data_IF_436586520216
#
_entry.id   IF_436586520216
#
_cell.length_a   1.000
_cell.length_b   1.000
_cell.length_c   1.000
_cell.angle_alpha   90.00
_cell.angle_beta   90.00
_cell.angle_gamma   90.00
#
_symmetry.space_group_name_H-M   'P 1'
#
loop_
_entity.id
_entity.type
_entity.pdbx_description
1 polymer ?
#
# COMPACT_ATOMS: atom_id res chain seq x y z
N UNK A 1 -14.97 24.25 39.88
CA UNK A 1 -14.54 25.28 38.36
C UNK A 1 -13.13 24.57 37.94
N UNK A 2 -12.42 24.44 38.60
CA UNK A 2 -11.05 23.94 38.14
C UNK A 2 -11.26 22.68 37.73
N UNK A 3 -12.18 21.61 38.27
CA UNK A 3 -11.99 20.23 37.86
C UNK A 3 -12.68 19.89 37.10
N UNK A 4 -13.48 20.80 36.19
CA UNK A 4 -14.05 21.11 34.81
C UNK A 4 -13.17 21.00 33.89
N UNK A 5 -12.45 22.26 33.91
CA UNK A 5 -11.33 22.32 33.01
C UNK A 5 -10.37 21.80 32.59
N UNK A 6 -10.03 20.81 33.75
CA UNK A 6 -8.86 19.48 34.24
C UNK A 6 -9.47 18.35 33.41
N UNK A 7 -10.77 17.82 33.50
CA UNK A 7 -11.45 17.14 32.70
C UNK A 7 -11.50 17.21 31.10
N UNK A 8 -11.49 18.49 31.16
CA UNK A 8 -11.75 19.01 29.45
C UNK A 8 -10.45 18.73 28.78
N UNK A 9 -9.48 19.27 29.55
CA UNK A 9 -8.08 18.92 29.24
C UNK A 9 -7.65 17.89 28.78
N UNK A 10 -8.08 16.83 30.19
CA UNK A 10 -7.50 15.25 30.00
C UNK A 10 -8.24 14.74 28.82
N UNK A 11 -9.52 15.30 28.41
CA UNK A 11 -9.97 14.78 27.27
C UNK A 11 -9.44 15.22 25.78
N UNK A 12 -9.24 16.17 26.04
CA UNK A 12 -8.70 16.67 24.63
C UNK A 12 -7.15 16.50 24.29
N UNK A 13 -6.61 15.98 25.62
CA UNK A 13 -4.97 15.24 25.57
C UNK A 13 -5.28 13.91 25.00
N UNK A 14 -6.55 13.41 25.22
CA UNK A 14 -6.95 11.63 25.18
C UNK A 14 -7.10 11.43 23.64
N UNK A 15 -7.89 12.80 23.23
CA UNK A 15 -8.55 12.35 21.75
C UNK A 15 -6.91 13.19 20.68
N UNK A 16 -6.16 13.75 21.21
CA UNK A 16 -4.81 14.47 20.44
C UNK A 16 -4.07 12.95 20.47
N UNK A 17 -3.66 12.28 21.38
CA UNK A 17 -3.04 11.17 21.58
C UNK A 17 -3.68 9.89 20.76
N UNK A 18 -5.24 9.73 20.41
CA UNK A 18 -5.89 9.12 19.87
C UNK A 18 -5.19 8.95 18.69
N UNK A 19 -6.03 10.41 18.26
CA UNK A 19 -5.74 10.99 16.83
C UNK A 19 -3.39 11.01 15.90
N UNK A 20 -2.64 11.14 17.10
CA UNK A 20 -1.07 11.01 17.08
C UNK A 20 -1.24 9.47 16.82
N UNK A 21 -1.84 8.69 17.22
CA UNK A 21 -1.46 6.78 17.30
C UNK A 21 -2.24 6.61 16.34
N UNK A 22 -3.80 7.18 15.80
CA UNK A 22 -3.50 6.89 14.47
C UNK A 22 -3.03 7.81 13.23
N UNK A 23 -2.08 8.64 13.25
CA UNK A 23 -0.98 8.98 11.87
C UNK A 23 0.24 8.34 12.42
N UNK A 24 0.27 8.11 13.18
CA UNK A 24 1.87 6.68 13.89
C UNK A 24 1.64 5.65 13.46
N UNK A 25 0.32 4.86 13.78
CA UNK A 25 -0.33 3.66 14.25
C UNK A 25 0.28 3.17 13.12
N UNK A 26 0.01 1.57 13.47
CA UNK A 26 0.07 0.46 12.22
C UNK A 26 -1.15 -0.18 11.82
N UNK A 27 -2.16 -0.06 10.77
CA UNK A 27 -3.26 -0.41 10.92
C UNK A 27 -2.91 -2.01 10.70
N UNK A 28 -3.75 -3.01 11.09
CA UNK A 28 -4.21 -4.13 11.23
C UNK A 28 -4.45 -4.96 9.76
N UNK A 29 -3.88 -6.01 9.68
CA UNK A 29 -4.79 -6.66 8.11
C UNK A 29 -5.89 -6.96 8.33
N UNK A 30 -6.81 -7.05 7.65
CA UNK A 30 -8.16 -7.70 7.83
C UNK A 30 -8.02 -8.90 7.42
N UNK A 31 -9.37 -9.69 7.55
CA UNK A 31 -9.34 -11.37 7.06
C UNK A 31 -8.68 -11.29 5.70
N UNK A 32 -8.44 -10.71 4.56
CA UNK A 32 -8.25 -10.63 3.37
C UNK A 32 -6.74 -10.71 3.30
N UNK A 33 -5.88 -10.12 4.05
CA UNK A 33 -4.74 -10.01 3.83
C UNK A 33 -4.35 -8.31 3.61
N UNK A 34 -5.25 -7.22 3.74
CA UNK A 34 -5.55 -5.74 2.88
C UNK A 34 -4.85 -5.09 4.65
N UNK A 35 -4.23 -4.05 4.26
CA UNK A 35 -3.80 -3.06 5.45
C UNK A 35 -3.79 -2.09 4.47
N UNK A 36 -4.66 -1.44 5.05
CA UNK A 36 -5.22 0.58 4.71
C UNK A 36 -4.16 1.61 5.15
N UNK A 37 -3.32 1.99 4.21
CA UNK A 37 -2.50 3.12 4.71
C UNK A 37 -3.49 4.37 4.66
N UNK A 38 -3.38 4.86 3.35
CA UNK A 38 -4.02 6.19 3.26
C UNK A 38 -4.99 5.68 2.34
N UNK A 39 -6.78 6.39 1.59
CA UNK A 39 -7.28 6.09 0.71
C UNK A 39 -7.71 7.51 0.28
N UNK A 40 -8.41 8.35 -1.03
CA UNK A 40 -8.83 9.25 -1.25
C UNK A 40 -10.03 10.19 -0.42
N UNK A 41 -10.87 9.29 0.41
CA UNK A 41 -11.89 9.32 1.23
C UNK A 41 -11.43 9.31 3.29
N UNK A 42 -10.40 8.46 3.25
CA UNK A 42 -10.33 8.45 4.76
C UNK A 42 -9.25 9.82 5.51
N UNK A 43 -8.75 9.53 6.53
CA UNK A 43 -8.46 10.67 7.23
C UNK A 43 -7.49 11.60 6.93
N UNK A 44 -6.31 10.54 5.79
CA UNK A 44 -5.45 10.97 5.54
C UNK A 44 -5.91 11.13 3.75
N UNK A 45 -6.70 11.42 3.53
CA UNK A 45 -6.74 11.97 2.08
C UNK A 45 -5.73 13.25 1.59
N UNK A 46 -5.13 13.82 2.48
CA UNK A 46 -4.25 15.26 2.13
C UNK A 46 -3.25 14.57 1.64
N UNK A 47 -2.99 12.98 1.42
CA UNK A 47 -1.86 12.94 0.93
C UNK A 47 -2.12 12.32 -0.58
N UNK A 48 -3.32 12.42 -0.91
CA UNK A 48 -3.69 12.27 -2.24
C UNK A 48 -3.65 11.16 -3.12
N UNK A 49 -3.30 10.22 -2.39
CA UNK A 49 -2.94 8.55 -2.75
C UNK A 49 -3.95 7.51 -2.11
N UNK A 50 -4.13 6.56 -2.78
CA UNK A 50 -4.63 5.28 -1.92
C UNK A 50 -2.96 4.15 -2.26
N UNK A 51 -3.03 3.98 -0.82
CA UNK A 51 -1.53 3.08 -0.47
C UNK A 51 -2.36 1.77 0.35
N UNK A 52 -1.87 0.88 -0.38
CA UNK A 52 -2.33 -0.08 0.42
C UNK A 52 -1.68 -1.83 0.84
N UNK A 53 -1.23 -2.21 2.04
CA UNK A 53 -0.29 -3.33 1.87
C UNK A 53 -1.01 -4.56 1.62
N UNK A 54 -0.48 -6.03 0.98
CA UNK A 54 -1.38 -7.07 0.94
C UNK A 54 0.03 -7.83 1.51
N UNK A 55 -0.59 -8.59 2.54
CA UNK A 55 -0.03 -10.19 3.08
C UNK A 55 -0.57 -11.25 2.12
N UNK A 56 0.32 -12.13 1.45
CA UNK A 56 -0.11 -12.82 0.38
C UNK A 56 0.40 -14.22 1.07
N UNK A 57 -0.43 -15.24 0.81
CA UNK A 57 0.12 -16.54 1.24
C UNK A 57 0.14 -17.06 0.03
N UNK A 58 1.44 -18.36 -0.45
CA UNK A 58 1.87 -18.55 -1.40
C UNK A 58 0.47 -19.23 -2.14
N UNK A 59 0.57 -19.26 -3.36
CA UNK A 59 -0.02 -19.43 -4.00
C UNK A 59 -1.49 -18.29 -4.97
N UNK A 60 -1.69 -17.96 -3.46
CA UNK A 60 -2.51 -16.75 -3.90
C UNK A 60 -2.29 -15.57 -4.68
N UNK A 61 -3.11 -15.03 -5.80
CA UNK A 61 -3.21 -13.71 -6.94
C UNK A 61 -4.13 -12.79 -6.59
N UNK A 62 -3.47 -11.20 -6.49
CA UNK A 62 -4.04 -10.40 -6.64
C UNK A 62 -4.27 -10.07 -8.13
N UNK A 63 -4.82 -8.68 -8.42
CA UNK A 63 -4.86 -8.50 -9.70
C UNK A 63 -5.73 -6.65 -9.21
N UNK A 64 -4.49 -5.90 -10.15
CA UNK A 64 -4.84 -4.42 -9.84
C UNK A 64 -5.07 -3.70 -11.36
N UNK A 65 -6.07 -2.61 -11.49
CA UNK A 65 -6.17 -1.93 -12.89
C UNK A 65 -7.46 -1.16 -12.47
N UNK A 66 -6.35 0.05 -12.29
CA UNK A 66 -7.35 1.24 -12.12
C UNK A 66 -7.30 2.38 -13.66
N UNK A 67 -8.66 2.69 -13.34
CA UNK A 67 -8.89 3.78 -14.12
C UNK A 67 -8.90 5.24 -13.93
N UNK A 68 -7.56 5.84 -14.43
CA UNK A 68 -7.69 7.82 -14.42
C UNK A 68 -6.51 7.13 -13.18
N UNK A 69 -5.86 6.55 -12.73
CA UNK A 69 -5.19 6.39 -12.02
C UNK A 69 -3.46 5.80 -12.34
N UNK A 70 -2.40 5.89 -12.26
CA UNK A 70 -1.18 4.97 -12.18
C UNK A 70 -1.04 4.25 -11.03
N UNK A 71 -0.16 3.15 -11.13
CA UNK A 71 -0.16 2.26 -10.18
C UNK A 71 0.80 1.46 -10.19
N UNK A 72 1.84 1.27 -8.55
CA UNK A 72 2.93 0.98 -8.69
C UNK A 72 3.27 -0.14 -7.94
N UNK A 73 2.84 -0.96 -8.29
CA UNK A 73 3.20 -1.98 -7.04
C UNK A 73 4.38 -2.97 -6.79
N UNK A 74 4.81 -2.64 -5.70
CA UNK A 74 6.71 -2.62 -4.59
C UNK A 74 6.42 -4.25 -4.19
N UNK A 75 7.09 -4.79 -4.11
CA UNK A 75 7.78 -6.11 -3.71
C UNK A 75 8.46 -5.74 -2.25
N UNK A 76 7.45 -6.06 -0.96
CA UNK A 76 8.51 -5.90 0.41
C UNK A 76 9.05 -7.07 0.38
N UNK A 77 8.72 -8.24 0.71
CA UNK A 77 8.69 -9.45 1.20
C UNK A 77 8.47 -10.68 0.20
N UNK A 78 9.61 -11.43 0.33
CA UNK A 78 8.83 -12.94 -0.08
C UNK A 78 9.28 -13.14 -1.75
N UNK A 79 8.67 -13.71 -2.32
CA UNK A 79 8.75 -14.33 -3.75
C UNK A 79 7.72 -13.96 -4.99
N UNK A 80 7.39 -13.41 -5.42
CA UNK A 80 6.18 -13.10 -6.60
C UNK A 80 6.67 -12.84 -7.73
N UNK A 81 5.86 -13.59 -8.84
CA UNK A 81 5.77 -13.12 -10.08
C UNK A 81 4.87 -12.37 -10.80
N UNK A 82 5.14 -11.51 -11.35
CA UNK A 82 4.48 -10.01 -11.69
C UNK A 82 4.07 -10.33 -13.00
N UNK A 83 2.42 -10.06 -13.74
CA UNK A 83 2.73 -9.94 -14.86
C UNK A 83 1.73 -8.71 -15.60
N UNK A 84 2.31 -8.13 -16.38
CA UNK A 84 1.54 -6.62 -16.92
C UNK A 84 1.79 -6.70 -18.69
N UNK A 85 0.70 -6.61 -19.12
CA UNK A 85 0.94 -6.45 -20.54
C UNK A 85 1.13 -7.78 -21.37
N UNK A 86 2.07 -8.06 -21.98
CA UNK A 86 2.83 -9.11 -22.75
C UNK A 86 4.44 -9.25 -21.66
N UNK A 87 3.87 -8.94 -20.69
CA UNK A 87 6.00 -9.24 -19.84
C UNK A 87 5.60 -10.06 -18.62
N UNK A 88 6.11 -10.46 -18.33
CA UNK A 88 6.25 -11.69 -17.22
C UNK A 88 7.63 -11.20 -15.79
N UNK A 89 8.34 -11.30 -14.70
CA UNK A 89 8.71 -11.13 -14.02
C UNK A 89 8.63 -12.13 -12.65
N UNK A 90 9.79 -12.88 -12.41
CA UNK A 90 9.58 -13.48 -11.08
C UNK A 90 10.74 -12.87 -10.24
N UNK A 91 10.42 -12.65 -8.98
CA UNK A 91 11.21 -11.19 -7.94
C UNK A 91 11.37 -11.89 -7.23
N UNK A 92 12.34 -11.79 -5.84
CA UNK A 92 12.37 -12.28 -4.53
C UNK A 92 12.91 -11.06 -4.05
N UNK A 93 12.89 -10.71 -2.64
CA UNK A 93 13.14 -10.02 -1.66
C UNK A 93 13.34 -10.74 -0.05
N UNK A 94 14.29 -10.74 0.01
CA UNK A 94 14.26 -10.63 1.69
C UNK A 94 13.57 -10.04 2.78
N UNK A 95 14.08 -8.53 2.62
CA UNK A 95 13.04 -7.32 3.20
C UNK A 95 13.50 -6.27 2.70
N UNK A 96 12.83 -5.11 3.52
CA UNK A 96 13.34 -3.86 3.07
C UNK A 96 14.37 -2.94 3.75
N UNK A 97 15.48 -3.84 4.25
CA UNK A 97 16.81 -3.57 4.72
C UNK A 97 17.63 -3.89 4.72
N UNK A 98 17.49 -4.96 3.84
CA UNK A 98 18.90 -5.44 3.21
C UNK A 98 18.97 -5.57 1.60
N UNK A 99 17.63 -5.34 1.01
CA UNK A 99 17.82 -5.62 -0.14
C UNK A 99 16.85 -4.52 -1.12
N UNK A 100 17.11 -4.33 -2.65
CA UNK A 100 16.79 -3.31 -2.81
C UNK A 100 15.66 -3.38 -3.31
N UNK A 101 14.03 -2.41 -3.94
CA UNK A 101 12.94 -2.87 -4.49
C UNK A 101 12.80 -3.34 -5.81
N UNK A 102 11.68 -4.39 -5.87
CA UNK A 102 11.19 -4.63 -7.17
C UNK A 102 9.65 -3.76 -7.38
N UNK A 103 9.28 -2.97 -8.41
CA UNK A 103 8.59 -2.07 -8.12
C UNK A 103 8.17 -2.16 -10.14
N UNK A 104 6.85 -2.69 -10.36
CA UNK A 104 6.12 -2.63 -11.62
C UNK A 104 5.70 -1.56 -11.13
N UNK A 105 5.21 -0.34 -12.44
CA UNK A 105 5.26 0.37 -12.43
C UNK A 105 3.93 0.86 -13.86
N UNK A 106 2.45 1.28 -13.71
CA UNK A 106 1.91 1.28 -14.77
C UNK A 106 0.87 1.99 -14.77
N UNK A 107 0.66 2.91 -16.08
CA UNK A 107 -0.12 3.96 -16.32
C UNK A 107 -2.02 3.42 -16.65
N UNK A 108 -2.57 4.16 -16.59
CA UNK A 108 -4.25 4.35 -16.38
C UNK A 108 -4.57 2.80 -17.41
N UNK A 109 -5.59 2.50 -16.51
CA UNK A 109 -6.00 1.15 -17.82
C UNK A 109 -5.26 0.31 -17.64
N UNK A 110 -3.83 0.08 -17.29
CA UNK A 110 -2.68 -1.09 -17.43
C UNK A 110 -3.16 -2.45 -16.43
N UNK A 111 -3.00 -3.62 -16.28
CA UNK A 111 -3.84 -4.89 -15.40
C UNK A 111 -2.36 -5.07 -15.13
N UNK A 112 -2.09 -5.17 -13.53
CA UNK A 112 -0.72 -6.04 -13.16
C UNK A 112 -1.33 -7.09 -12.11
N UNK A 113 -0.95 -8.14 -12.74
CA UNK A 113 -1.58 -9.05 -11.52
C UNK A 113 0.22 -9.71 -10.73
N UNK A 114 -0.47 -10.49 -9.45
CA UNK A 114 0.70 -10.79 -8.68
C UNK A 114 0.40 -11.96 -8.41
N UNK A 115 1.09 -12.87 -8.55
CA UNK A 115 0.94 -14.02 -7.97
C UNK A 115 2.67 -14.36 -6.75
N UNK A 116 1.78 -14.52 -5.55
CA UNK A 116 2.86 -15.04 -4.49
C UNK A 116 3.69 -16.63 -4.69
N UNK A 117 4.43 -16.70 -4.89
CA UNK A 117 5.49 -17.37 -5.55
C UNK A 117 5.54 -18.27 -3.86
N UNK A 118 5.97 -17.41 -2.71
CA UNK A 118 5.98 -17.83 -1.60
C UNK A 118 5.30 -16.86 -0.41
N UNK A 119 4.78 -16.53 0.89
CA UNK A 119 4.33 -16.17 1.41
C UNK A 119 5.09 -14.81 1.40
N UNK A 120 4.78 -13.63 0.83
CA UNK A 120 4.68 -12.77 0.38
C UNK A 120 3.74 -11.08 1.30
N UNK A 121 4.95 -9.78 1.01
CA UNK A 121 4.00 -8.90 1.52
C UNK A 121 4.04 -7.75 0.22
N UNK A 122 3.41 -7.44 -0.03
CA UNK A 122 3.57 -6.14 -1.48
C UNK A 122 2.36 -4.73 -1.11
N UNK A 123 3.65 -3.72 -1.24
CA UNK A 123 1.93 -2.57 -1.21
C UNK A 123 2.07 -2.02 -2.72
N UNK A 124 0.79 -1.57 -3.00
CA UNK A 124 0.49 -1.00 -3.85
C UNK A 124 -0.26 0.82 -3.81
N UNK A 125 0.59 1.14 -4.59
CA UNK A 125 0.12 2.64 -4.29
C UNK A 125 -0.01 3.57 -5.51
N UNK A 126 -1.44 3.86 -5.45
CA UNK A 126 -2.14 4.56 -6.67
C UNK A 126 -2.44 6.22 -6.31
N UNK A 127 -1.90 6.87 -7.68
CA UNK A 127 -2.57 8.66 -7.63
C UNK A 127 -3.05 8.62 -9.04
N UNK A 128 -4.31 9.77 -8.39
CA UNK A 128 -5.04 10.25 -10.24
C UNK A 128 -3.68 10.99 -11.18
N UNK A 129 -4.00 10.41 -11.97
CA UNK A 129 -3.09 10.04 -13.42
C UNK A 129 -4.12 9.85 -14.40
N UNK A 130 -4.79 10.58 -15.28
CA UNK A 130 -5.08 9.87 -17.11
C UNK A 130 -3.95 9.81 -17.61
N UNK A 131 -2.58 10.37 -17.58
CA UNK A 131 -1.80 10.53 -18.77
C UNK A 131 -1.26 8.99 -19.28
N UNK A 132 -0.83 8.72 -20.48
CA UNK A 132 -0.05 7.39 -20.59
C UNK A 132 0.83 7.18 -20.68
N UNK A 133 1.75 6.37 -20.21
CA UNK A 133 3.01 5.87 -20.17
C UNK A 133 3.49 4.52 -20.14
N UNK A 134 4.84 4.49 -20.61
CA UNK A 134 5.16 3.08 -20.67
C UNK A 134 5.61 2.24 -19.73
N UNK A 135 4.76 1.29 -19.30
CA UNK A 135 5.03 -0.02 -18.39
C UNK A 135 6.63 -0.25 -17.82
N UNK A 136 6.71 0.25 -16.98
CA UNK A 136 8.45 -0.18 -16.34
C UNK A 136 8.76 -0.90 -15.27
N UNK A 137 9.70 -1.77 -15.21
CA UNK A 137 10.08 -2.76 -14.59
C UNK A 137 11.30 -1.84 -13.83
N UNK A 138 11.08 -1.02 -12.22
CA UNK A 138 12.22 -1.17 -11.42
C UNK A 138 12.95 -2.16 -10.97
N UNK A 139 13.91 -2.03 -10.94
CA UNK A 139 15.18 -3.32 -10.11
C UNK A 139 16.00 -2.75 -9.27
N UNK A 140 16.16 -3.78 -8.25
CA UNK A 140 17.35 -2.98 -7.42
C UNK A 140 18.68 -2.25 -7.49
#
# INVERSE_FOLDING_TARGET
MLWKEEKKQELTNRKKEETMGKVFGYPEFDENGEQILTTYDNEYKAMMMDIRVYSMKAGQIRTFKRDKEETAVLLLSGKVTYTWEDEKATVSRKDVFTEGPWCVHVCTGTEVSVTAEADSEILVQCTKNDTEFAAKLYKP
#
